data_IF_395685920430
#
_entry.id   IF_395685920430
#
_cell.length_a   1.000
_cell.length_b   1.000
_cell.length_c   1.000
_cell.angle_alpha   90.00
_cell.angle_beta   90.00
_cell.angle_gamma   90.00
#
_symmetry.space_group_name_H-M   'P 1'
#
loop_
_entity.id
_entity.type
_entity.pdbx_description
1 polymer ?
#
# COMPACT_ATOMS: atom_id res chain seq x y z
N UNK A 1 -17.01 13.79 5.03
CA UNK A 1 -15.94 15.00 5.49
C UNK A 1 -15.05 15.35 4.38
N UNK A 2 -14.87 16.34 4.23
CA UNK A 2 -13.89 16.76 3.14
C UNK A 2 -12.53 16.09 3.15
N UNK A 3 -11.76 15.60 2.06
CA UNK A 3 -10.62 15.20 2.13
C UNK A 3 -9.72 17.04 1.74
N UNK A 4 -8.29 16.57 3.17
CA UNK A 4 -7.79 17.87 2.56
C UNK A 4 -7.08 18.41 1.10
N UNK A 5 -7.42 17.66 -0.30
CA UNK A 5 -7.34 18.09 -1.40
C UNK A 5 -8.57 18.82 -1.60
N UNK A 6 -9.20 18.36 -1.24
CA UNK A 6 -10.77 19.16 -1.55
C UNK A 6 -10.69 20.44 -0.94
N UNK A 7 -10.29 20.65 0.40
CA UNK A 7 -10.36 22.11 0.95
C UNK A 7 -8.75 23.05 0.79
N UNK A 8 -8.33 22.23 -0.75
CA UNK A 8 -7.68 23.22 -1.79
C UNK A 8 -5.64 23.01 -1.01
N UNK A 9 -5.53 22.21 -0.73
CA UNK A 9 -4.28 21.40 0.01
C UNK A 9 -3.38 20.85 -0.81
N UNK A 10 -2.57 21.39 -1.90
CA UNK A 10 -2.55 20.40 -3.26
C UNK A 10 -1.19 19.89 -2.24
N UNK A 11 -1.21 18.20 -2.96
CA UNK A 11 0.14 17.10 -2.41
C UNK A 11 -0.01 16.59 -1.04
N UNK A 12 -1.38 16.95 -0.78
CA UNK A 12 -1.78 16.43 0.53
C UNK A 12 -1.87 14.98 0.92
N UNK A 13 -2.58 14.39 -0.69
CA UNK A 13 -2.80 13.12 -0.57
C UNK A 13 -2.12 11.95 0.15
N UNK A 14 -2.12 11.43 1.29
CA UNK A 14 -1.41 10.47 1.56
C UNK A 14 -1.83 9.00 2.21
N UNK A 15 -1.73 8.50 1.38
CA UNK A 15 -2.86 7.27 1.81
C UNK A 15 -1.95 6.00 1.98
N UNK A 16 -3.00 5.40 3.07
CA UNK A 16 -2.14 4.41 3.87
C UNK A 16 -2.88 3.04 3.17
N UNK A 17 -2.04 2.33 3.40
CA UNK A 17 -1.78 0.96 2.61
C UNK A 17 -1.59 -0.60 3.65
N UNK A 18 -1.73 -1.29 3.33
CA UNK A 18 -0.72 -2.54 3.84
C UNK A 18 -0.93 -3.66 2.56
N UNK A 19 0.26 -4.46 2.65
CA UNK A 19 0.78 -4.71 1.40
C UNK A 19 1.27 -6.42 1.79
N UNK A 20 1.15 -7.64 1.12
CA UNK A 20 1.46 -8.85 1.43
C UNK A 20 3.45 -9.08 0.71
N UNK A 21 4.15 -9.55 1.54
CA UNK A 21 5.59 -9.49 0.86
C UNK A 21 6.04 -11.02 1.35
N UNK A 22 6.77 -11.47 0.39
CA UNK A 22 7.54 -12.53 0.49
C UNK A 22 9.12 -12.01 0.23
N UNK A 23 10.09 -13.24 1.01
CA UNK A 23 11.33 -12.96 0.88
C UNK A 23 11.76 -13.35 -0.73
N UNK A 24 13.04 -12.30 -0.60
CA UNK A 24 13.68 -12.20 -1.75
C UNK A 24 14.34 -13.46 -2.24
N UNK A 25 14.15 -13.78 -3.78
CA UNK A 25 14.00 -15.06 -4.05
C UNK A 25 13.23 -15.82 -4.18
N UNK A 26 11.85 -15.88 -3.90
CA UNK A 26 10.71 -16.80 -4.09
C UNK A 26 10.62 -16.86 -5.19
N UNK A 27 10.54 -17.92 -5.35
CA UNK A 27 9.73 -18.14 -7.63
C UNK A 27 8.79 -17.40 -7.41
N UNK A 28 9.05 -16.75 -9.03
CA UNK A 28 7.47 -16.33 -9.66
C UNK A 28 6.32 -16.47 -9.70
N UNK A 29 6.25 -18.08 -9.50
CA UNK A 29 4.97 -19.18 -9.49
C UNK A 29 4.43 -19.23 -7.85
N UNK A 30 5.35 -18.81 -7.17
CA UNK A 30 4.54 -18.84 -5.29
C UNK A 30 3.86 -17.37 -5.65
N UNK A 31 4.78 -16.81 -6.03
CA UNK A 31 4.37 -15.37 -5.80
C UNK A 31 3.25 -15.19 -6.44
N UNK A 32 2.75 -15.66 -7.78
CA UNK A 32 1.68 -15.39 -8.41
C UNK A 32 0.71 -16.41 -7.91
N UNK A 33 0.89 -17.56 -7.34
CA UNK A 33 -0.13 -18.27 -6.63
C UNK A 33 -0.84 -17.48 -5.50
N UNK A 34 -0.10 -16.51 -4.43
CA UNK A 34 -0.20 -15.87 -3.28
C UNK A 34 -1.09 -14.78 -3.62
N UNK A 35 -0.97 -13.99 -4.63
CA UNK A 35 -1.47 -13.09 -5.41
C UNK A 35 -2.69 -13.60 -6.21
N UNK A 36 -3.01 -14.98 -6.41
CA UNK A 36 -4.51 -15.29 -6.73
C UNK A 36 -5.21 -15.77 -5.97
N UNK A 37 -4.66 -16.76 -4.70
CA UNK A 37 -5.09 -16.24 -3.34
C UNK A 37 -5.76 -15.28 -2.83
N UNK A 38 -4.90 -14.40 -2.78
CA UNK A 38 -5.61 -13.49 -2.16
C UNK A 38 -6.33 -12.45 -2.33
N UNK A 39 -6.71 -12.11 -4.21
CA UNK A 39 -7.64 -11.56 -4.97
C UNK A 39 -8.85 -12.50 -4.52
N UNK A 40 -8.74 -14.09 -4.20
CA UNK A 40 -9.75 -14.67 -3.85
C UNK A 40 -10.22 -14.61 -2.62
N UNK A 41 -9.46 -14.49 -1.69
CA UNK A 41 -9.64 -13.93 -0.71
C UNK A 41 -10.09 -12.88 -0.50
N UNK A 42 -9.99 -11.33 -0.59
CA UNK A 42 -10.36 -10.46 -0.74
C UNK A 42 -11.73 -10.06 -1.25
N UNK A 43 -12.19 -10.99 -2.56
CA UNK A 43 -13.67 -10.82 -2.92
C UNK A 43 -14.61 -11.51 -2.19
N UNK A 44 -14.05 -12.71 -1.78
CA UNK A 44 -15.10 -12.82 -0.55
C UNK A 44 -16.15 -12.12 0.31
N UNK A 45 -17.53 -12.51 0.54
CA UNK A 45 -18.56 -11.50 1.12
C UNK A 45 -18.14 -11.16 2.50
N UNK A 46 -17.19 -12.23 3.10
CA UNK A 46 -16.73 -11.49 4.80
C UNK A 46 -15.99 -10.51 5.19
N UNK A 47 -15.03 -10.73 3.60
CA UNK A 47 -13.94 -9.74 3.69
C UNK A 47 -14.65 -8.65 3.58
N UNK A 48 -15.09 -8.85 2.33
CA UNK A 48 -15.49 -6.95 1.71
C UNK A 48 -16.55 -6.76 2.71
N UNK A 49 -17.01 -7.82 3.49
CA UNK A 49 -17.93 -6.66 4.73
C UNK A 49 -17.11 -6.20 5.54
N UNK A 50 -15.85 -6.67 6.13
CA UNK A 50 -14.93 -6.24 7.11
C UNK A 50 -14.05 -4.81 6.59
N UNK A 51 -13.71 -4.90 5.35
CA UNK A 51 -12.98 -4.02 4.87
C UNK A 51 -14.05 -2.37 4.89
N UNK A 52 -15.01 -2.77 4.68
CA UNK A 52 -16.56 -1.66 4.59
C UNK A 52 -16.60 -1.21 5.92
N UNK A 53 -16.24 -2.14 7.39
CA UNK A 53 -17.10 -1.97 8.31
C UNK A 53 -15.54 -1.20 8.94
N UNK A 54 -14.26 -1.50 8.44
CA UNK A 54 -13.05 -0.80 9.05
C UNK A 54 -12.64 0.96 7.66
N UNK A 55 -13.83 1.44 6.67
CA UNK A 55 -13.45 2.28 5.96
C UNK A 55 -12.27 1.95 5.02
N UNK A 56 -12.10 0.95 4.42
CA UNK A 56 -10.66 0.13 3.94
C UNK A 56 -11.56 -0.12 2.74
N UNK A 57 -10.14 0.41 1.49
CA UNK A 57 -10.60 -0.31 0.34
C UNK A 57 -9.76 -1.23 -0.02
N UNK A 58 -10.25 -2.06 -1.09
CA UNK A 58 -9.67 -3.58 -1.58
C UNK A 58 -8.61 -2.51 -2.35
N UNK A 59 -7.18 -2.80 -2.59
CA UNK A 59 -6.19 -2.16 -3.32
C UNK A 59 -5.37 -3.42 -4.00
N UNK A 60 -6.06 -4.32 -5.25
CA UNK A 60 -5.39 -5.29 -5.61
C UNK A 60 -4.75 -4.65 -6.87
N UNK A 61 -3.18 -4.92 -6.50
CA UNK A 61 -2.56 -4.45 -8.01
C UNK A 61 -1.42 -6.30 -8.04
N UNK A 62 -1.43 -6.23 -9.41
CA UNK A 62 -0.52 -7.29 -9.85
C UNK A 62 0.80 -6.98 -9.32
N UNK A 63 1.93 -8.32 -9.24
CA UNK A 63 2.63 -8.01 -8.30
C UNK A 63 4.43 -7.59 -8.59
N UNK A 64 4.09 -7.35 -10.42
CA UNK A 64 4.63 -6.01 -10.93
C UNK A 64 4.53 -5.14 -10.65
N UNK A 65 3.01 -4.43 -11.04
CA UNK A 65 2.91 -3.13 -10.93
C UNK A 65 2.94 -2.73 -9.40
N UNK A 66 2.33 -4.07 -8.43
CA UNK A 66 3.42 -3.44 -6.54
C UNK A 66 4.56 -3.02 -6.18
N UNK A 67 5.17 -3.79 -7.20
CA UNK A 67 6.85 -3.31 -6.85
C UNK A 67 7.19 -2.30 -7.26
N UNK A 68 6.88 -1.48 -8.29
CA UNK A 68 6.98 -0.22 -8.71
C UNK A 68 6.69 0.56 -7.98
N UNK A 69 4.83 0.39 -7.26
CA UNK A 69 4.28 1.59 -6.28
C UNK A 69 5.62 1.69 -5.51
N UNK A 70 6.06 0.55 -4.86
CA UNK A 70 6.39 0.60 -3.23
C UNK A 70 7.61 1.07 -4.05
N UNK A 71 8.65 0.95 -5.10
CA UNK A 71 9.78 2.02 -5.37
C UNK A 71 9.50 3.02 -5.31
N UNK A 72 8.29 3.93 -6.01
CA UNK A 72 7.72 5.07 -6.12
C UNK A 72 7.25 5.87 -4.66
N UNK A 73 7.25 4.98 -4.14
CA UNK A 73 6.62 5.54 -2.56
C UNK A 73 7.67 5.27 -1.70
N UNK A 74 8.99 4.42 -1.38
CA UNK A 74 9.97 5.18 -1.11
C UNK A 74 10.69 5.91 -1.45
N UNK A 75 10.65 6.25 -3.13
CA UNK A 75 11.43 7.33 -3.36
C UNK A 75 10.78 8.55 -2.22
N UNK A 76 9.04 8.93 -3.10
CA UNK A 76 8.44 9.95 -2.53
C UNK A 76 8.54 10.13 -0.83
N UNK A 77 8.53 9.09 0.06
CA UNK A 77 8.67 9.29 1.36
C UNK A 77 10.24 9.98 1.67
N UNK A 78 11.00 9.48 1.43
CA UNK A 78 12.37 9.97 1.53
C UNK A 78 13.03 11.34 1.03
N UNK A 79 11.70 12.05 0.00
CA UNK A 79 11.63 12.89 -0.51
C UNK A 79 11.00 13.82 0.55
N UNK A 80 10.06 13.42 1.34
CA UNK A 80 9.09 13.81 2.30
C UNK A 80 10.00 13.99 3.19
N UNK A 81 10.59 12.70 4.07
CA UNK A 81 11.37 12.88 5.37
C UNK A 81 12.18 14.08 5.20
N UNK A 82 13.14 14.17 4.27
CA UNK A 82 13.20 15.13 4.03
C UNK A 82 13.61 16.49 3.78
N UNK A 83 12.54 17.16 3.64
CA UNK A 83 11.93 18.27 3.32
C UNK A 83 11.19 19.02 4.51
N UNK A 84 10.66 17.87 5.22
CA UNK A 84 10.05 17.98 6.39
C UNK A 84 11.43 17.78 7.64
N UNK A 85 12.34 17.84 7.20
CA UNK A 85 13.93 17.83 8.22
C UNK A 85 13.44 16.61 9.15
N UNK A 86 12.24 15.98 8.81
CA UNK A 86 12.37 14.53 10.31
C UNK A 86 13.80 13.96 10.65
N UNK A 87 14.29 14.16 11.82
CA UNK A 87 15.24 12.63 11.86
C UNK A 87 15.17 11.00 11.53
N UNK A 88 15.68 10.71 10.44
CA UNK A 88 15.62 9.16 10.90
C UNK A 88 16.25 8.36 11.88
N UNK A 89 15.52 8.34 13.13
CA UNK A 89 15.99 7.42 14.22
C UNK A 89 16.52 6.16 13.73
N UNK A 90 17.44 5.76 13.90
CA UNK A 90 17.88 4.63 13.82
C UNK A 90 16.80 3.30 14.22
N UNK A 91 17.06 2.64 13.96
CA UNK A 91 16.38 0.89 14.61
C UNK A 91 17.03 1.06 15.40
N UNK A 92 16.57 0.70 16.82
CA UNK A 92 16.61 0.02 18.34
C UNK A 92 16.05 -2.05 17.28
#
# INVERSE_FOLDING_TARGET
MPTTLELGVPGSNYDFWVGLFAPRGTPGAIVQKLYGETARAIESPEVRARFRELGAESMLREPALFDKDIASEIASNAALVKAAGIPIGGAQ
#
